data_IF_114065846182
#
_entry.id   IF_114065846182
#
_cell.length_a   1.000
_cell.length_b   1.000
_cell.length_c   1.000
_cell.angle_alpha   90.00
_cell.angle_beta   90.00
_cell.angle_gamma   90.00
#
_symmetry.space_group_name_H-M   'P 1'
#
loop_
_entity.id
_entity.type
_entity.pdbx_description
1 polymer ?
#
# COMPACT_ATOMS: atom_id res chain seq x y z
N UNK A 1 29.96 25.28 -52.00
CA UNK A 1 30.45 24.22 -52.42
C UNK A 1 30.00 22.99 -52.06
N UNK A 2 28.95 21.98 -52.70
CA UNK A 2 28.86 21.09 -52.64
C UNK A 2 29.67 20.04 -52.43
N UNK A 3 29.47 18.80 -51.05
CA UNK A 3 29.29 17.53 -51.95
C UNK A 3 28.79 16.51 -50.98
N UNK A 4 27.96 16.12 -51.53
CA UNK A 4 27.02 14.96 -51.45
C UNK A 4 27.73 13.66 -50.86
N UNK A 5 27.97 12.84 -49.95
CA UNK A 5 27.92 11.35 -49.93
C UNK A 5 26.71 10.62 -49.82
N UNK A 6 26.67 9.83 -50.61
CA UNK A 6 25.27 8.54 -50.90
C UNK A 6 26.50 7.60 -50.53
N UNK A 7 25.92 6.50 -49.54
CA UNK A 7 26.47 5.54 -49.52
C UNK A 7 25.01 4.51 -49.21
N UNK A 8 24.92 3.87 -50.71
CA UNK A 8 24.25 2.64 -50.94
C UNK A 8 24.65 1.68 -49.97
N UNK A 9 23.98 0.95 -49.03
CA UNK A 9 23.62 -0.30 -48.04
C UNK A 9 22.83 -1.30 -49.21
N UNK A 10 23.69 -2.39 -49.35
CA UNK A 10 23.30 -3.31 -50.21
C UNK A 10 22.55 -4.17 -49.66
N UNK A 11 20.91 -4.63 -49.37
CA UNK A 11 20.37 -5.60 -48.77
C UNK A 11 21.17 -7.16 -49.62
N UNK A 12 21.82 -7.35 -48.69
CA UNK A 12 22.13 -9.41 -49.17
C UNK A 12 21.33 -9.64 -48.44
N UNK A 13 19.93 -10.18 -49.06
CA UNK A 13 19.00 -11.18 -48.72
C UNK A 13 20.10 -12.41 -48.12
N UNK A 14 20.34 -12.68 -46.92
CA UNK A 14 20.71 -14.00 -46.31
C UNK A 14 19.47 -14.64 -45.38
N UNK A 15 18.48 -15.22 -46.66
CA UNK A 15 17.49 -16.28 -45.93
C UNK A 15 18.63 -17.68 -45.52
N UNK A 16 18.46 -17.28 -44.33
CA UNK A 16 19.41 -18.43 -43.15
C UNK A 16 17.79 -18.99 -42.55
N UNK A 17 17.86 -20.52 -42.78
CA UNK A 17 17.08 -20.71 -41.99
C UNK A 17 17.77 -20.91 -40.64
N UNK A 18 17.07 -20.15 -39.74
CA UNK A 18 17.21 -20.28 -38.69
C UNK A 18 16.53 -20.99 -37.60
N UNK A 19 17.10 -22.59 -37.22
CA UNK A 19 16.19 -23.35 -36.64
C UNK A 19 15.30 -22.98 -35.47
N UNK A 20 13.93 -23.16 -35.53
CA UNK A 20 13.24 -23.03 -34.54
C UNK A 20 13.82 -23.86 -33.58
N UNK A 21 14.92 -23.41 -32.20
CA UNK A 21 14.60 -23.91 -31.32
C UNK A 21 13.90 -24.31 -30.44
N UNK A 22 12.94 -25.54 -30.34
CA UNK A 22 11.57 -25.56 -29.78
C UNK A 22 11.88 -24.65 -28.43
N UNK A 23 11.16 -23.60 -28.37
CA UNK A 23 10.97 -23.19 -27.00
C UNK A 23 10.48 -24.15 -25.69
N UNK A 24 11.74 -25.08 -25.65
CA UNK A 24 11.37 -25.45 -24.49
C UNK A 24 10.01 -25.16 -23.46
N UNK A 25 8.91 -25.70 -23.72
CA UNK A 25 7.84 -25.16 -22.81
C UNK A 25 8.82 -25.60 -21.04
N UNK A 26 9.54 -24.93 -20.64
CA UNK A 26 10.13 -24.42 -19.24
C UNK A 26 8.66 -25.28 -18.53
N UNK A 27 8.04 -25.86 -17.86
CA UNK A 27 7.11 -25.59 -17.14
C UNK A 27 7.16 -24.66 -16.00
N UNK A 28 6.59 -23.58 -15.55
CA UNK A 28 6.94 -22.99 -14.60
C UNK A 28 6.95 -23.68 -13.38
N UNK A 29 8.23 -23.47 -13.02
CA UNK A 29 8.94 -24.35 -11.65
C UNK A 29 8.50 -23.20 -10.44
N UNK A 30 7.69 -24.23 -9.51
CA UNK A 30 7.16 -23.74 -8.84
C UNK A 30 7.90 -23.77 -7.64
N UNK A 31 8.10 -23.12 -6.42
CA UNK A 31 8.31 -23.17 -5.18
C UNK A 31 7.05 -23.16 -3.98
N UNK A 32 7.70 -23.80 -2.64
CA UNK A 32 6.80 -23.32 -1.83
C UNK A 32 7.77 -22.48 -0.95
N UNK A 33 6.42 -21.36 -0.74
CA UNK A 33 7.05 -20.00 0.23
C UNK A 33 7.50 -20.48 1.65
N UNK A 34 8.33 -21.47 1.96
CA UNK A 34 8.89 -21.61 3.41
C UNK A 34 9.63 -20.11 3.95
N UNK A 35 9.56 -20.52 5.03
CA UNK A 35 10.64 -19.53 5.65
C UNK A 35 11.91 -18.75 5.38
N UNK A 36 12.60 -20.20 5.04
CA UNK A 36 14.02 -20.16 4.39
C UNK A 36 13.92 -19.52 3.03
N UNK A 37 12.86 -19.23 2.09
CA UNK A 37 12.56 -18.94 1.10
C UNK A 37 12.39 -17.74 1.19
N UNK A 38 11.46 -17.23 1.99
CA UNK A 38 11.16 -16.33 2.65
C UNK A 38 12.45 -15.03 3.45
N UNK A 39 13.55 -15.85 3.78
CA UNK A 39 14.30 -14.96 4.53
C UNK A 39 15.25 -14.50 3.01
N UNK A 40 15.09 -15.73 2.29
CA UNK A 40 16.27 -15.39 1.18
C UNK A 40 15.80 -14.05 -0.09
N UNK A 41 14.53 -13.98 -0.09
CA UNK A 41 13.70 -12.88 -0.63
C UNK A 41 13.79 -11.70 -0.13
N UNK A 42 13.34 -12.09 0.95
CA UNK A 42 13.76 -10.66 1.92
C UNK A 42 15.04 -10.16 1.89
N UNK A 43 16.57 -10.84 2.07
CA UNK A 43 17.55 -10.16 2.29
C UNK A 43 17.87 -9.69 0.53
N UNK A 44 17.51 -10.24 -0.23
CA UNK A 44 17.78 -9.55 -1.89
C UNK A 44 16.67 -8.41 -2.24
N UNK A 45 15.43 -8.11 -1.24
CA UNK A 45 14.62 -6.73 -1.15
C UNK A 45 15.40 -5.78 -0.65
N UNK A 46 16.10 -6.08 0.82
CA UNK A 46 16.99 -5.01 1.45
C UNK A 46 18.43 -4.81 0.69
N UNK A 47 18.87 -5.46 -0.15
CA UNK A 47 19.81 -5.47 -1.09
C UNK A 47 19.97 -4.38 -2.16
N UNK A 48 18.60 -4.84 -2.74
CA UNK A 48 17.90 -4.36 -3.87
C UNK A 48 17.23 -2.41 -3.86
N UNK A 49 16.48 -2.76 -2.79
CA UNK A 49 15.90 -1.99 -2.81
C UNK A 49 15.95 -0.62 -1.08
N UNK A 50 16.67 -1.53 -0.64
CA UNK A 50 16.74 -0.39 0.65
C UNK A 50 17.73 0.36 0.56
N UNK A 51 17.53 2.07 1.05
CA UNK A 51 18.76 2.93 0.88
C UNK A 51 19.73 2.75 2.23
N UNK A 52 19.50 1.48 3.44
CA UNK A 52 19.99 1.33 4.80
C UNK A 52 20.98 0.11 4.32
N UNK A 53 21.88 0.24 4.68
CA UNK A 53 22.64 -1.16 5.18
C UNK A 53 22.46 -2.05 6.53
N UNK A 54 22.92 -2.97 6.50
CA UNK A 54 22.70 -3.77 7.84
C UNK A 54 21.62 -4.08 8.39
N UNK A 55 20.54 -4.28 7.70
CA UNK A 55 18.94 -4.01 8.01
C UNK A 55 18.97 -5.76 8.07
N UNK A 56 18.40 -6.53 9.79
CA UNK A 56 18.21 -7.63 9.64
C UNK A 56 16.83 -7.72 10.00
N UNK A 57 16.05 -9.29 10.09
CA UNK A 57 14.84 -9.33 10.52
C UNK A 57 14.68 -9.51 11.73
N UNK A 58 14.49 -8.97 12.03
CA UNK A 58 13.52 -9.50 13.28
C UNK A 58 12.34 -10.16 13.29
N UNK A 59 11.40 -10.32 12.77
CA UNK A 59 10.30 -11.20 12.87
C UNK A 59 10.15 -11.17 12.17
N UNK A 60 9.46 -12.37 11.92
CA UNK A 60 8.45 -13.49 10.97
C UNK A 60 7.03 -13.66 11.38
N UNK A 61 5.81 -12.94 10.58
CA UNK A 61 4.56 -13.40 10.89
C UNK A 61 3.96 -13.82 9.44
N UNK A 62 3.79 -14.86 9.84
CA UNK A 62 2.44 -15.97 8.67
C UNK A 62 1.14 -14.69 8.32
N UNK A 63 0.64 -14.52 7.07
CA UNK A 63 -0.47 -14.34 7.24
C UNK A 63 -1.71 -15.01 6.28
N UNK A 64 -3.07 -15.25 6.45
CA UNK A 64 -3.68 -15.86 5.54
C UNK A 64 -4.62 -15.12 4.84
N UNK A 65 -5.86 -15.59 3.69
CA UNK A 65 -7.05 -15.19 2.98
C UNK A 65 -7.91 -15.76 3.79
N UNK A 66 -7.27 -17.17 3.85
CA UNK A 66 -8.25 -18.06 4.55
C UNK A 66 -7.64 -18.81 5.82
N UNK A 67 -7.92 -19.39 6.87
CA UNK A 67 -7.32 -20.04 7.78
C UNK A 67 -7.37 -21.43 7.15
N UNK A 68 -5.63 -22.35 7.87
CA UNK A 68 -5.31 -22.86 6.98
C UNK A 68 -4.30 -22.83 6.38
N UNK A 69 -4.35 -21.87 5.08
CA UNK A 69 -3.47 -21.39 3.85
C UNK A 69 -2.77 -20.53 4.15
N UNK A 70 -1.51 -20.72 3.85
CA UNK A 70 -0.63 -19.16 4.23
C UNK A 70 -0.93 -18.01 2.78
N UNK A 71 -0.83 -17.00 2.64
CA UNK A 71 -1.20 -16.06 2.01
C UNK A 71 0.16 -15.56 1.45
N UNK A 72 0.61 -14.97 2.80
CA UNK A 72 2.33 -14.71 2.73
C UNK A 72 2.79 -14.50 3.88
N UNK A 73 3.79 -13.15 3.85
CA UNK A 73 4.54 -12.93 5.45
C UNK A 73 4.66 -11.65 5.60
N UNK A 74 4.60 -10.83 6.69
CA UNK A 74 4.74 -9.96 7.55
C UNK A 74 6.07 -9.63 7.67
N UNK A 75 7.12 -9.58 7.12
CA UNK A 75 8.67 -9.58 8.11
C UNK A 75 9.01 -8.14 8.19
N UNK A 76 9.59 -7.94 9.63
CA UNK A 76 9.22 -6.80 10.43
C UNK A 76 11.16 -6.89 10.29
N UNK A 77 11.68 -5.53 10.14
CA UNK A 77 13.04 -5.31 9.98
C UNK A 77 13.69 -4.47 11.36
N UNK A 78 15.01 -4.68 11.35
CA UNK A 78 15.41 -3.89 12.50
C UNK A 78 16.82 -3.63 12.13
N UNK A 79 17.64 -2.49 12.89
CA UNK A 79 18.76 -2.51 12.35
C UNK A 79 19.71 -2.46 14.05
N UNK A 80 20.54 -3.10 14.78
CA UNK A 80 20.51 -3.02 15.88
C UNK A 80 19.21 -4.15 17.02
N UNK A 81 18.89 -2.96 17.63
CA UNK A 81 17.84 -3.35 18.42
C UNK A 81 16.95 -2.42 18.62
N UNK A 82 16.67 -1.23 16.72
CA UNK A 82 16.03 -0.32 17.05
C UNK A 82 14.64 -0.76 15.48
N UNK A 83 13.76 -1.15 15.35
CA UNK A 83 12.96 -0.90 14.82
C UNK A 83 13.38 -0.68 13.60
N UNK A 84 13.10 -0.91 12.38
CA UNK A 84 13.63 -0.11 11.03
C UNK A 84 12.45 -0.53 9.70
N UNK A 85 11.40 -0.55 9.63
CA UNK A 85 10.42 -1.01 8.55
C UNK A 85 10.05 -2.72 8.56
N UNK A 86 9.89 -2.49 7.64
CA UNK A 86 8.97 -4.03 7.36
C UNK A 86 9.25 -4.68 5.91
N UNK A 87 8.71 -5.39 5.15
CA UNK A 87 8.14 -5.56 4.01
C UNK A 87 7.20 -6.78 4.21
N UNK A 88 6.51 -6.89 2.86
CA UNK A 88 4.91 -7.53 2.94
C UNK A 88 5.00 -8.23 1.41
N UNK A 89 5.65 -10.00 1.88
CA UNK A 89 5.31 -10.89 0.93
C UNK A 89 3.86 -11.68 0.49
N UNK A 90 3.65 -11.46 -0.57
CA UNK A 90 2.25 -11.85 -1.36
C UNK A 90 2.09 -12.66 -2.08
N UNK A 91 1.70 -14.11 -2.28
CA UNK A 91 1.64 -14.89 -2.98
C UNK A 91 1.14 -14.38 -4.33
N UNK A 92 0.28 -13.11 -4.24
CA UNK A 92 -0.97 -12.82 -5.40
C UNK A 92 -0.60 -11.72 -5.66
N UNK A 93 0.73 -11.25 -5.43
CA UNK A 93 1.57 -9.93 -5.75
C UNK A 93 2.35 -10.26 -6.87
N UNK A 94 2.15 -9.55 -8.12
CA UNK A 94 3.30 -9.73 -9.03
C UNK A 94 4.76 -9.33 -8.31
N UNK A 95 5.61 -10.68 -8.82
CA UNK A 95 7.06 -10.52 -7.72
C UNK A 95 6.72 -10.53 -6.49
N UNK A 96 5.35 -10.96 -5.95
CA UNK A 96 5.90 -11.45 -4.44
C UNK A 96 6.05 -10.29 -3.33
N UNK A 97 6.49 -8.97 -3.90
CA UNK A 97 6.34 -7.95 -3.10
C UNK A 97 5.60 -6.66 -3.14
N UNK A 98 4.30 -7.05 -2.47
CA UNK A 98 3.11 -6.31 -1.99
C UNK A 98 3.32 -5.08 -1.15
N UNK A 99 4.30 -4.82 -0.11
CA UNK A 99 4.38 -3.88 0.66
C UNK A 99 5.55 -3.46 0.97
N UNK A 100 6.31 -2.26 1.77
CA UNK A 100 7.69 -2.18 2.48
C UNK A 100 7.58 -0.74 2.50
N UNK A 101 8.23 -0.37 4.01
CA UNK A 101 8.81 0.33 4.23
C UNK A 101 10.13 0.24 5.06
N UNK A 102 11.08 1.21 4.96
CA UNK A 102 12.70 1.06 5.26
C UNK A 102 12.90 2.22 6.02
N UNK A 103 12.14 2.95 7.21
CA UNK A 103 11.95 3.85 7.57
C UNK A 103 12.72 3.51 9.20
N UNK A 104 13.47 4.50 9.67
CA UNK A 104 13.99 4.27 11.69
C UNK A 104 12.70 4.14 12.14
N UNK A 105 12.12 3.80 13.01
CA UNK A 105 11.18 3.46 13.99
C UNK A 105 9.40 3.24 13.60
N UNK A 106 9.78 2.84 11.87
CA UNK A 106 8.49 2.43 11.37
C UNK A 106 8.19 1.08 11.80
N UNK A 107 7.33 0.69 11.85
CA UNK A 107 6.75 -1.23 12.14
C UNK A 107 6.12 -2.02 11.46
N UNK A 108 5.57 -2.65 11.04
CA UNK A 108 4.60 -3.21 10.16
C UNK A 108 3.22 -3.35 10.76
N UNK A 109 2.13 -3.39 9.74
CA UNK A 109 0.60 -3.09 10.30
C UNK A 109 0.28 -4.45 11.55
N UNK A 110 1.32 -6.08 11.02
CA UNK A 110 1.31 -6.46 12.26
C UNK A 110 1.55 -6.01 13.76
N UNK A 111 2.80 -5.23 13.75
CA UNK A 111 3.19 -4.84 15.21
C UNK A 111 2.37 -3.83 15.65
N UNK A 112 1.73 -3.06 15.03
CA UNK A 112 1.27 -2.06 14.80
C UNK A 112 -0.19 -2.11 15.52
N UNK A 113 -0.48 -3.51 15.14
CA UNK A 113 -2.19 -4.23 15.59
C UNK A 113 -2.43 -4.44 17.01
N UNK A 114 -0.80 -5.79 16.72
CA UNK A 114 -0.61 -6.09 18.62
C UNK A 114 -0.17 -5.07 19.55
N UNK A 115 0.40 -3.80 19.05
CA UNK A 115 0.07 -3.02 20.14
C UNK A 115 -1.05 -2.41 20.44
N UNK A 116 -1.92 -2.04 19.77
CA UNK A 116 -3.54 -1.72 20.01
C UNK A 116 -4.47 -2.67 20.69
N UNK A 117 -4.44 -4.14 20.44
CA UNK A 117 -4.41 -4.97 20.96
C UNK A 117 -4.33 -6.22 22.01
N UNK A 118 -3.78 -6.32 21.11
CA UNK A 118 -2.77 -7.37 22.46
C UNK A 118 -3.45 -6.89 24.01
N UNK A 119 -3.31 -5.86 24.68
CA UNK A 119 -3.49 -5.41 26.38
C UNK A 119 -5.16 -5.40 26.31
N UNK A 120 -5.93 -5.42 25.10
CA UNK A 120 -7.26 -5.61 25.83
C UNK A 120 -8.08 -6.79 25.33
N UNK A 121 -7.47 -7.75 24.45
CA UNK A 121 -8.39 -8.82 23.99
C UNK A 121 -7.00 -9.58 24.05
N UNK A 122 -5.90 -10.32 24.82
CA UNK A 122 -5.20 -10.90 25.15
C UNK A 122 -4.49 -12.10 23.65
N UNK A 123 -4.36 -11.17 22.75
CA UNK A 123 -3.55 -11.46 22.00
C UNK A 123 -2.20 -12.12 22.38
N UNK A 124 -1.26 -13.00 21.71
CA UNK A 124 0.00 -12.88 22.13
C UNK A 124 0.91 -12.91 20.44
N UNK A 125 1.91 -13.47 20.47
CA UNK A 125 2.77 -13.75 19.25
C UNK A 125 2.45 -14.77 18.33
N UNK A 126 1.70 -15.66 18.79
CA UNK A 126 0.86 -16.85 17.59
C UNK A 126 -0.01 -16.38 17.13
N UNK A 127 -0.91 -15.10 17.96
CA UNK A 127 -2.25 -15.09 16.67
C UNK A 127 -1.80 -14.84 15.67
N UNK A 128 -2.54 -15.43 14.49
CA UNK A 128 -2.89 -15.70 13.64
C UNK A 128 -3.31 -13.91 13.03
N UNK A 129 -2.58 -13.54 11.88
CA UNK A 129 -2.76 -12.37 10.76
C UNK A 129 -3.84 -13.16 9.35
N UNK A 130 -4.93 -12.52 9.39
CA UNK A 130 -5.78 -12.23 7.85
C UNK A 130 -5.23 -11.12 7.60
N UNK A 131 -5.28 -11.04 6.23
CA UNK A 131 -4.92 -9.99 5.05
C UNK A 131 -6.43 -9.59 4.69
N UNK A 132 -6.97 -8.46 4.80
CA UNK A 132 -8.55 -8.69 4.58
C UNK A 132 -8.63 -7.86 2.80
N UNK A 133 -7.91 -7.16 2.59
CA UNK A 133 -7.63 -6.48 1.16
C UNK A 133 -6.34 -5.80 0.78
N UNK A 134 -6.04 -5.15 -0.16
CA UNK A 134 -4.83 -4.32 -0.67
C UNK A 134 -3.73 -4.05 0.60
N UNK A 135 -4.77 -3.05 1.47
CA UNK A 135 -4.31 -2.33 2.43
C UNK A 135 -4.66 -2.83 4.08
N UNK A 136 -5.20 -3.86 4.13
CA UNK A 136 -5.91 -3.39 5.23
C UNK A 136 -5.31 -5.26 5.86
N UNK A 137 -5.38 -5.72 7.34
CA UNK A 137 -4.98 -7.00 8.11
C UNK A 137 -5.72 -6.69 9.17
N UNK A 138 -5.83 -8.18 9.58
CA UNK A 138 -6.59 -8.13 10.98
C UNK A 138 -5.96 -9.34 12.22
N UNK A 139 -6.75 -9.53 13.00
CA UNK A 139 -6.22 -10.35 14.10
C UNK A 139 -7.50 -11.69 14.00
N UNK A 140 -7.01 -12.58 14.03
CA UNK A 140 -8.10 -13.27 14.12
C UNK A 140 -7.93 -14.04 15.99
N UNK A 141 -9.21 -13.79 16.74
CA UNK A 141 -9.53 -14.29 17.78
C UNK A 141 -10.04 -15.73 17.28
N UNK A 142 -8.49 -16.84 18.05
CA UNK A 142 -9.09 -18.10 17.50
C UNK A 142 -10.44 -18.96 18.79
N UNK A 143 -10.51 -17.96 19.80
CA UNK A 143 -11.50 -18.53 20.73
C UNK A 143 -12.96 -18.37 20.15
N UNK A 144 -13.03 -17.03 19.45
CA UNK A 144 -14.34 -16.53 19.29
C UNK A 144 -14.84 -16.44 17.90
N UNK A 145 -13.57 -16.70 16.93
CA UNK A 145 -13.52 -16.38 15.45
C UNK A 145 -13.39 -14.88 15.19
N UNK A 146 -13.88 -14.34 15.68
CA UNK A 146 -13.74 -12.70 15.34
C UNK A 146 -12.40 -12.57 14.87
N UNK A 147 -12.48 -11.47 13.77
CA UNK A 147 -11.60 -10.36 13.22
C UNK A 147 -11.46 -8.90 13.63
N UNK A 148 -10.42 -9.01 14.16
CA UNK A 148 -10.11 -7.28 14.65
C UNK A 148 -8.93 -6.80 13.35
N UNK A 149 -9.97 -5.85 12.85
CA UNK A 149 -9.15 -4.92 11.59
C UNK A 149 -8.32 -3.88 12.50
N UNK A 150 -7.70 -3.15 11.51
CA UNK A 150 -6.67 -1.77 11.46
C UNK A 150 -7.60 -0.70 11.35
N UNK A 151 -8.94 -1.07 10.72
CA UNK A 151 -9.86 0.13 10.72
C UNK A 151 -10.82 0.57 11.48
N UNK A 152 -11.32 -0.29 12.58
CA UNK A 152 -12.61 -0.33 12.88
C UNK A 152 -12.74 -1.06 14.55
N UNK A 153 -11.47 -1.65 15.02
CA UNK A 153 -11.18 -2.86 15.99
C UNK A 153 -11.96 -4.78 15.29
N UNK A 154 -13.30 -4.30 15.03
CA UNK A 154 -14.32 -5.04 15.38
C UNK A 154 -14.79 -5.31 13.99
N UNK A 155 -14.09 -6.56 12.50
CA UNK A 155 -14.26 -6.49 11.84
C UNK A 155 -15.65 -7.28 10.94
N UNK A 156 -15.90 -8.10 12.28
CA UNK A 156 -17.38 -9.02 11.98
C UNK A 156 -16.70 -10.58 12.08
N UNK A 157 -17.64 -11.27 12.21
CA UNK A 157 -17.69 -12.75 12.75
C UNK A 157 -17.97 -13.82 11.13
N UNK A 158 -18.21 -13.50 10.53
CA UNK A 158 -19.90 -14.17 10.21
C UNK A 158 -18.32 -15.16 9.01
N UNK A 159 -16.89 -14.54 8.60
CA UNK A 159 -16.65 -14.94 7.50
C UNK A 159 -15.78 -16.07 7.88
N UNK A 160 -15.58 -16.40 9.41
CA UNK A 160 -14.53 -17.68 9.82
C UNK A 160 -15.82 -18.56 10.80
N UNK A 161 -16.94 -18.70 10.62
CA UNK A 161 -17.89 -19.16 11.95
C UNK A 161 -17.39 -20.76 11.22
N UNK A 162 -17.22 -21.13 10.07
CA UNK A 162 -17.10 -22.05 9.16
C UNK A 162 -15.84 -22.96 9.24
N UNK A 163 -14.65 -22.56 10.00
CA UNK A 163 -13.70 -22.73 9.82
C UNK A 163 -13.32 -23.67 11.11
N UNK A 164 -12.47 -24.68 11.20
CA UNK A 164 -12.60 -25.48 12.32
C UNK A 164 -11.10 -24.63 13.20
N UNK A 165 -11.57 -24.31 14.19
CA UNK A 165 -10.60 -24.03 15.36
C UNK A 165 -8.83 -24.64 14.95
N UNK A 166 -9.02 -25.89 14.40
CA UNK A 166 -7.40 -26.05 14.84
C UNK A 166 -6.55 -25.02 12.93
N UNK A 167 -7.32 -24.86 12.08
CA UNK A 167 -6.75 -24.29 11.29
C UNK A 167 -6.40 -22.90 11.21
N UNK A 168 -6.53 -22.33 12.82
CA UNK A 168 -5.92 -21.20 12.95
C UNK A 168 -4.38 -21.05 13.70
N UNK A 169 -3.78 -22.41 13.58
CA UNK A 169 -2.38 -21.92 14.25
C UNK A 169 -2.11 -21.86 12.60
N UNK A 170 -1.15 -20.87 12.79
CA UNK A 170 -0.18 -20.89 11.59
C UNK A 170 1.24 -21.60 11.38
N UNK A 171 1.24 -22.30 12.74
CA UNK A 171 2.28 -23.93 12.50
C UNK A 171 1.91 -24.44 11.54
N UNK A 172 0.75 -24.96 11.54
CA UNK A 172 -0.46 -26.03 10.64
C UNK A 172 -0.60 -25.83 9.43
N UNK A 173 -0.71 -24.48 8.89
CA UNK A 173 -1.22 -23.62 7.44
C UNK A 173 -0.15 -24.07 6.38
N UNK A 174 -1.08 -24.85 5.41
CA UNK A 174 0.01 -25.51 4.55
C UNK A 174 0.81 -24.16 3.64
N UNK A 175 2.12 -23.96 3.28
CA UNK A 175 2.72 -23.05 2.81
C UNK A 175 2.07 -22.76 1.51
N UNK A 176 2.30 -21.21 0.87
CA UNK A 176 1.57 -20.87 -0.27
C UNK A 176 3.22 -21.27 -1.62
N UNK A 177 2.54 -21.85 -2.94
CA UNK A 177 3.21 -22.11 -3.37
C UNK A 177 3.00 -21.07 -4.47
N UNK A 178 4.22 -20.76 -4.78
CA UNK A 178 4.85 -19.50 -5.82
C UNK A 178 5.69 -20.07 -6.66
N UNK A 179 6.05 -18.96 -8.16
CA UNK A 179 6.96 -19.29 -9.04
C UNK A 179 8.47 -18.66 -8.68
N UNK A 180 9.19 -20.07 -8.80
CA UNK A 180 10.58 -19.85 -8.70
C UNK A 180 11.37 -18.54 -9.14
N UNK A 181 10.52 -17.49 -10.44
CA UNK A 181 11.00 -16.71 -10.98
C UNK A 181 10.59 -15.50 -10.11
N UNK A 182 9.46 -15.64 -9.55
CA UNK A 182 8.89 -14.36 -8.67
C UNK A 182 9.85 -14.27 -7.40
N UNK A 183 10.73 -15.68 -7.00
CA UNK A 183 11.35 -15.73 -5.59
C UNK A 183 12.46 -15.33 -6.22
N UNK A 184 13.12 -15.62 -7.21
CA UNK A 184 14.40 -15.11 -7.27
C UNK A 184 14.83 -13.70 -8.09
N UNK A 185 13.34 -13.07 -8.38
CA UNK A 185 13.52 -11.87 -9.12
C UNK A 185 14.59 -10.64 -8.31
N UNK A 186 15.29 -10.19 -8.71
CA UNK A 186 16.18 -9.49 -7.90
C UNK A 186 15.82 -8.11 -8.48
N UNK A 187 15.15 -7.26 -7.58
CA UNK A 187 14.53 -5.64 -7.95
C UNK A 187 15.87 -4.60 -8.64
N UNK A 188 16.08 -4.11 -9.47
CA UNK A 188 16.84 -3.03 -9.79
C UNK A 188 15.52 -1.79 -9.79
N UNK A 189 16.05 -0.77 -8.79
CA UNK A 189 15.52 0.36 -9.01
C UNK A 189 16.07 1.36 -10.23
N UNK A 190 14.70 1.92 -11.24
CA UNK A 190 15.10 2.26 -11.85
C UNK A 190 14.58 3.92 -12.11
N UNK A 191 13.50 3.88 -11.38
CA UNK A 191 13.52 5.49 -10.86
C UNK A 191 12.39 5.71 -9.60
N UNK A 192 12.96 6.93 -8.48
CA UNK A 192 12.61 7.15 -7.71
C UNK A 192 12.04 8.59 -7.14
N UNK A 193 10.92 9.03 -6.68
CA UNK A 193 11.06 10.67 -6.30
C UNK A 193 9.88 10.32 -5.34
N UNK A 194 9.76 11.47 -4.33
CA UNK A 194 9.05 11.64 -3.26
C UNK A 194 8.65 13.56 -3.22
N UNK A 195 7.55 14.11 -2.54
CA UNK A 195 6.94 14.91 -2.10
C UNK A 195 7.60 15.36 -0.62
N UNK A 196 8.58 15.94 -0.43
CA UNK A 196 8.64 16.08 1.39
C UNK A 196 8.44 17.13 1.88
N UNK A 197 8.20 17.76 2.92
CA UNK A 197 8.33 16.59 4.01
C UNK A 197 6.97 15.33 3.75
N UNK A 198 7.20 14.40 4.47
CA UNK A 198 6.30 13.33 4.62
C UNK A 198 4.90 14.56 5.04
N UNK A 199 3.86 13.98 4.60
CA UNK A 199 2.23 14.66 5.08
C UNK A 199 1.26 13.88 6.13
N UNK A 200 1.57 13.76 7.23
CA UNK A 200 0.54 13.20 7.87
C UNK A 200 -0.16 13.50 9.08
N UNK A 201 -1.22 12.70 9.31
CA UNK A 201 -2.37 13.34 9.97
C UNK A 201 -3.37 12.53 10.36
N UNK A 202 -3.21 11.88 11.63
CA UNK A 202 -3.54 10.46 12.12
C UNK A 202 -5.14 10.42 12.36
N UNK A 203 -5.40 9.06 11.95
CA UNK A 203 -7.14 8.91 12.50
C UNK A 203 -8.09 8.81 14.24
N UNK A 204 -6.65 8.62 14.97
CA UNK A 204 -6.64 9.04 16.29
C UNK A 204 -6.91 10.50 16.62
N UNK A 205 -5.79 10.90 15.59
CA UNK A 205 -5.76 12.98 15.97
C UNK A 205 -7.06 13.05 15.65
N UNK A 206 -7.32 12.49 14.76
CA UNK A 206 -8.71 13.53 14.07
C UNK A 206 -9.94 13.04 14.96
N UNK A 207 -9.99 11.79 15.09
CA UNK A 207 -11.22 11.15 16.19
C UNK A 207 -11.00 12.40 17.38
N UNK A 208 -9.89 12.16 18.01
CA UNK A 208 -10.23 12.40 19.15
C UNK A 208 -10.57 14.48 19.35
N UNK A 209 -9.44 15.11 18.13
CA UNK A 209 -9.98 16.66 18.21
C UNK A 209 -11.23 16.82 17.28
N UNK A 210 -11.88 15.99 16.28
CA UNK A 210 -12.56 16.66 15.53
C UNK A 210 -14.33 15.94 15.54
N UNK A 211 -14.07 14.55 16.62
CA UNK A 211 -15.08 13.44 16.99
C UNK A 211 -15.56 13.28 15.31
N UNK A 212 -14.75 13.36 14.30
CA UNK A 212 -15.65 12.49 13.22
C UNK A 212 -14.37 12.55 12.42
N UNK A 213 -14.23 11.10 11.29
CA UNK A 213 -13.51 10.95 10.78
C UNK A 213 -13.85 10.46 9.18
N UNK A 214 -13.33 10.96 8.43
CA UNK A 214 -13.39 10.42 6.84
C UNK A 214 -12.51 10.52 6.00
N UNK A 215 -11.53 9.55 5.36
CA UNK A 215 -10.10 9.20 4.69
C UNK A 215 -10.08 10.36 4.11
N UNK A 216 -10.71 10.70 2.65
CA UNK A 216 -10.86 11.87 1.73
C UNK A 216 -10.85 12.90 2.32
N UNK A 217 -11.53 12.99 3.60
CA UNK A 217 -11.14 14.92 4.20
C UNK A 217 -9.52 14.89 5.13
N UNK A 218 -9.45 13.97 5.85
CA UNK A 218 -7.88 13.44 5.83
C UNK A 218 -6.63 13.68 5.00
N UNK A 219 -6.80 13.06 3.65
CA UNK A 219 -6.07 13.39 2.22
C UNK A 219 -6.09 14.22 2.01
N UNK A 220 -7.14 15.49 2.17
CA UNK A 220 -6.99 16.38 1.46
C UNK A 220 -6.70 17.32 2.62
N UNK A 221 -6.94 17.48 3.85
CA UNK A 221 -6.30 17.89 4.76
C UNK A 221 -4.36 18.02 4.76
N UNK A 222 -4.29 16.73 3.95
CA UNK A 222 -2.79 16.11 4.08
C UNK A 222 -2.34 16.86 2.74
N UNK A 223 -2.81 17.18 1.90
CA UNK A 223 -2.60 17.71 0.48
C UNK A 223 -2.55 19.25 0.74
N UNK A 224 -4.12 20.05 1.84
CA UNK A 224 -3.71 20.83 2.33
C UNK A 224 -2.31 21.58 3.08
N UNK A 225 -1.53 21.06 3.62
CA UNK A 225 -0.42 20.57 4.17
C UNK A 225 0.77 21.07 3.27
N UNK A 226 0.44 20.18 2.16
CA UNK A 226 1.88 20.41 1.10
C UNK A 226 1.69 21.70 0.49
N UNK A 227 0.21 22.79 0.25
CA UNK A 227 -0.17 23.96 -0.01
C UNK A 227 0.32 25.19 0.91
N UNK A 228 0.89 24.63 2.03
CA UNK A 228 0.60 25.87 3.79
C UNK A 228 -0.42 26.46 3.50
N UNK A 229 -1.78 25.71 3.28
CA UNK A 229 -2.77 25.67 3.61
C UNK A 229 -3.56 25.31 4.92
N UNK A 230 -3.01 24.42 5.19
CA UNK A 230 -3.04 23.47 6.34
C UNK A 230 -1.99 23.04 7.53
N UNK A 231 -2.05 23.63 8.61
CA UNK A 231 -0.86 23.28 9.53
C UNK A 231 -0.40 21.86 9.46
N UNK A 232 1.12 21.91 9.41
CA UNK A 232 1.92 20.44 9.40
C UNK A 232 1.85 19.80 10.91
N UNK A 233 1.76 18.83 10.93
CA UNK A 233 1.45 17.55 11.75
C UNK A 233 -0.13 17.26 13.01
N UNK A 234 0.09 16.50 13.10
CA UNK A 234 -0.89 15.99 14.56
C UNK A 234 -0.60 16.91 15.53
N UNK A 235 -0.08 17.41 15.97
CA UNK A 235 0.13 18.49 17.47
C UNK A 235 -0.46 20.04 16.58
N UNK A 236 -0.72 20.15 15.31
CA UNK A 236 -0.86 21.42 14.65
C UNK A 236 -2.12 20.97 14.06
N UNK A 237 -2.69 20.08 14.30
CA UNK A 237 -4.33 19.76 13.40
C UNK A 237 -5.23 20.64 14.37
N UNK A 238 -5.63 21.46 12.60
CA UNK A 238 -6.90 22.10 13.07
C UNK A 238 -8.46 22.06 12.64
N UNK A 239 -9.15 21.55 13.49
CA UNK A 239 -10.44 20.88 13.13
C UNK A 239 -11.65 22.15 12.61
N UNK A 240 -11.48 23.10 12.74
CA UNK A 240 -11.89 24.31 11.67
C UNK A 240 -11.49 23.99 10.55
N UNK A 241 -10.29 23.86 9.96
CA UNK A 241 -10.22 23.58 8.34
C UNK A 241 -10.48 21.99 8.24
N UNK A 242 -10.85 21.10 9.19
CA UNK A 242 -10.89 19.84 8.85
C UNK A 242 -12.55 20.12 8.81
N UNK A 243 -13.36 20.94 9.74
CA UNK A 243 -14.57 20.91 9.15
C UNK A 243 -15.14 21.91 7.76
N UNK A 244 -14.22 22.84 7.74
CA UNK A 244 -14.25 23.68 6.25
C UNK A 244 -14.09 22.21 5.17
N UNK A 245 -13.43 21.64 5.03
CA UNK A 245 -12.66 20.69 3.83
C UNK A 245 -14.46 19.90 4.07
N UNK A 246 -14.64 18.95 4.99
CA UNK A 246 -15.63 18.13 4.67
C UNK A 246 -16.84 18.64 4.48
N UNK A 247 -17.28 19.79 4.94
CA UNK A 247 -18.23 20.98 4.18
C UNK A 247 -18.55 20.58 2.68
N UNK A 248 -17.22 21.29 2.28
CA UNK A 248 -16.91 21.48 1.07
C UNK A 248 -16.63 20.63 -0.14
N UNK A 249 -16.30 19.28 0.73
CA UNK A 249 -16.51 18.09 -0.45
C UNK A 249 -18.10 16.99 -0.42
N UNK A 250 -18.86 17.92 0.77
CA UNK A 250 -20.12 17.24 0.86
C UNK A 250 -19.88 16.37 1.73
N UNK A 251 -19.07 16.01 2.34
CA UNK A 251 -19.03 14.56 3.33
C UNK A 251 -20.17 14.66 4.11
N UNK A 252 -20.94 13.45 4.18
CA UNK A 252 -22.11 13.14 5.29
C UNK A 252 -21.30 11.73 6.05
N UNK A 253 -22.51 11.84 7.07
CA UNK A 253 -21.81 10.55 8.29
C UNK A 253 -22.62 9.45 7.80
N UNK A 254 -22.09 8.60 7.66
CA UNK A 254 -22.71 6.84 6.79
C UNK A 254 -22.86 6.53 8.21
N UNK A 255 -21.87 6.67 9.38
CA UNK A 255 -22.26 5.87 10.68
C UNK A 255 -21.39 6.31 11.80
N UNK A 256 -21.61 6.26 12.94
CA UNK A 256 -21.48 6.53 14.43
C UNK A 256 -21.17 5.83 15.20
N UNK A 257 -19.60 5.73 15.86
CA UNK A 257 -19.72 4.57 16.79
C UNK A 257 -18.59 5.57 18.11
N UNK A 258 -18.99 4.90 19.39
CA UNK A 258 -18.42 5.56 20.48
C UNK A 258 -17.95 7.16 20.12
N UNK A 259 -19.59 7.42 19.81
CA UNK A 259 -19.36 9.34 20.10
C UNK A 259 -17.86 9.85 18.66
N UNK A 260 -17.82 9.03 17.48
CA UNK A 260 -17.41 9.33 17.13
C UNK A 260 -17.87 9.37 15.17
N UNK A 261 -18.59 10.26 14.47
CA UNK A 261 -18.89 9.99 13.04
C UNK A 261 -17.64 9.97 12.22
N UNK A 262 -18.39 8.41 11.35
CA UNK A 262 -17.40 8.09 9.77
C UNK A 262 -18.03 8.50 9.17
N UNK A 263 -17.68 9.15 7.95
CA UNK A 263 -18.03 9.94 6.89
C UNK A 263 -17.86 9.61 5.54
N UNK A 264 -18.60 9.17 4.67
CA UNK A 264 -18.32 8.98 2.90
C UNK A 264 -18.32 10.42 2.95
N UNK A 265 -17.67 10.69 1.35
CA UNK A 265 -17.58 11.55 0.33
C UNK A 265 -17.80 11.30 -1.07
N UNK A 266 -18.67 11.87 -1.92
CA UNK A 266 -19.00 11.37 -2.51
C UNK A 266 -17.76 11.90 -4.05
N UNK A 267 -16.94 10.85 -4.78
CA UNK A 267 -15.90 10.97 -5.13
C UNK A 267 -15.29 11.70 -6.28
N UNK A 268 -16.99 12.64 -6.80
CA UNK A 268 -17.13 13.70 -7.41
C UNK A 268 -16.82 15.06 -7.07
N UNK A 269 -17.32 14.88 -5.80
CA UNK A 269 -16.45 16.11 -5.04
C UNK A 269 -15.18 16.12 -4.22
N UNK A 270 -14.14 15.32 -4.71
CA UNK A 270 -12.97 15.62 -3.78
C UNK A 270 -11.93 16.15 -4.42
N UNK A 271 -12.17 16.33 -5.95
CA UNK A 271 -11.08 17.76 -6.89
C UNK A 271 -12.45 19.21 -6.01
N UNK A 272 -13.47 19.36 -6.70
CA UNK A 272 -14.15 20.53 -6.83
C UNK A 272 -13.79 21.16 -5.18
N UNK A 273 -14.45 20.29 -3.85
CA UNK A 273 -14.53 20.82 -2.68
C UNK A 273 -12.92 21.06 -2.12
N UNK A 274 -11.63 20.72 -2.76
CA UNK A 274 -10.33 21.12 -2.22
C UNK A 274 -10.21 22.10 -3.24
N UNK A 275 -10.35 22.40 -4.32
CA UNK A 275 -10.52 23.13 -4.87
C UNK A 275 -11.03 24.58 -4.64
N UNK A 276 -12.10 24.39 -4.48
CA UNK A 276 -12.96 25.40 -4.04
C UNK A 276 -12.45 26.15 -1.94
N UNK A 277 -11.89 24.76 -1.52
CA UNK A 277 -11.08 25.53 0.05
C UNK A 277 -9.83 25.96 -0.26
N UNK A 278 -8.94 25.68 -1.34
CA UNK A 278 -7.46 25.94 -1.91
C UNK A 278 -7.95 27.62 -2.15
N UNK A 279 -8.87 27.78 -3.36
CA UNK A 279 -9.37 29.13 -3.26
C UNK A 279 -9.92 30.02 -1.92
N UNK A 280 -10.76 29.50 -1.30
CA UNK A 280 -10.75 30.55 -0.03
C UNK A 280 -9.53 31.02 0.61
N UNK A 281 -8.52 30.05 0.68
CA UNK A 281 -7.07 30.49 1.67
C UNK A 281 -6.09 31.31 0.23
N UNK A 282 -6.78 31.89 -1.16
CA UNK A 282 -6.13 32.54 -2.35
C UNK A 282 -5.37 31.82 -2.49
N UNK A 283 -4.97 30.59 -2.89
CA UNK A 283 -4.01 29.61 -3.60
C UNK A 283 -5.00 28.68 -4.47
N UNK A 284 -4.44 29.18 -5.84
CA UNK A 284 -4.81 28.35 -6.87
C UNK A 284 -4.27 27.18 -7.32
N UNK A 285 -4.93 26.25 -6.94
CA UNK A 285 -5.03 24.73 -7.74
C UNK A 285 -6.16 24.38 -8.35
N UNK A 286 -5.47 23.71 -9.62
CA UNK A 286 -6.99 22.76 -10.18
C UNK A 286 -6.49 21.33 -9.93
N UNK A 287 -7.53 20.25 -10.43
CA UNK A 287 -7.65 19.51 -10.70
C UNK A 287 -8.13 18.41 -11.77
N UNK A 288 -7.49 17.32 -11.75
CA UNK A 288 -8.18 16.50 -12.96
C UNK A 288 -8.59 14.61 -12.13
N UNK A 289 -10.04 14.57 -11.98
CA UNK A 289 -10.41 13.43 -11.40
C UNK A 289 -10.38 12.25 -12.75
N UNK A 290 -9.39 11.14 -12.32
CA UNK A 290 -9.68 9.69 -13.24
C UNK A 290 -10.26 8.20 -12.30
N UNK A 291 -11.72 8.89 -13.16
CA UNK A 291 -12.05 7.18 -12.47
C UNK A 291 -12.46 6.01 -13.30
N UNK A 292 -11.52 5.55 -14.13
CA UNK A 292 -11.01 4.91 -14.94
C UNK A 292 -9.68 4.08 -14.93
N UNK A 293 -9.73 3.43 -13.29
CA UNK A 293 -8.20 2.65 -13.61
C UNK A 293 -6.89 3.63 -13.86
N UNK A 294 -6.61 5.09 -12.98
CA UNK A 294 -5.19 5.58 -13.59
C UNK A 294 -4.12 4.99 -14.08
N UNK A 295 -3.33 5.36 -14.68
CA UNK A 295 -2.35 4.49 -15.22
C UNK A 295 -0.95 4.92 -13.87
N UNK A 296 -0.10 3.93 -13.83
CA UNK A 296 0.71 4.48 -12.67
C UNK A 296 1.55 5.85 -13.40
N UNK A 297 1.66 6.26 -14.83
CA UNK A 297 2.30 7.86 -15.01
C UNK A 297 1.66 8.62 -14.41
N UNK A 298 0.22 8.56 -14.37
CA UNK A 298 -0.20 9.82 -14.34
C UNK A 298 -0.10 9.96 -12.56
N UNK A 299 0.29 9.26 -11.33
CA UNK A 299 0.72 9.36 -10.12
C UNK A 299 2.30 9.85 -10.48
N UNK A 300 2.86 8.73 -11.05
CA UNK A 300 4.66 9.51 -11.86
C UNK A 300 4.57 11.18 -11.49
N UNK A 301 3.86 11.54 -12.75
CA UNK A 301 3.83 12.82 -13.26
C UNK A 301 2.78 14.13 -12.35
N UNK A 302 2.11 13.19 -11.69
CA UNK A 302 2.39 14.19 -9.90
C UNK A 302 3.42 14.27 -9.36
N UNK A 303 3.85 13.63 -8.40
CA UNK A 303 5.05 13.50 -7.61
C UNK A 303 6.05 14.42 -8.60
N UNK A 304 6.40 13.86 -10.06
CA UNK A 304 7.34 14.72 -10.84
C UNK A 304 7.03 16.33 -10.74
N UNK A 305 5.89 16.77 -10.62
CA UNK A 305 6.10 18.03 -10.60
C UNK A 305 5.38 19.09 -9.20
N UNK A 306 5.83 17.99 -8.34
CA UNK A 306 5.62 18.04 -7.11
C UNK A 306 4.29 18.62 -6.37
N UNK A 307 3.59 17.83 -6.92
CA UNK A 307 2.36 17.77 -6.53
C UNK A 307 1.76 16.66 -6.08
N UNK A 308 0.50 16.74 -5.26
CA UNK A 308 0.03 15.25 -4.48
C UNK A 308 -1.27 14.75 -5.15
N UNK A 309 -1.42 13.68 -4.75
CA UNK A 309 -2.67 12.79 -5.49
C UNK A 309 -3.24 12.17 -4.75
N UNK A 310 -4.67 11.99 -4.90
CA UNK A 310 -5.30 10.81 -4.15
C UNK A 310 -5.35 9.95 -4.83
N UNK A 311 -5.27 8.56 -3.97
CA UNK A 311 -5.39 7.14 -4.86
C UNK A 311 -6.61 6.86 -3.79
N UNK A 312 -7.52 5.92 -4.91
CA UNK A 312 -8.85 5.27 -3.86
C UNK A 312 -9.09 4.14 -4.64
N UNK A 313 -9.56 3.07 -3.59
CA UNK A 313 -9.86 1.67 -3.87
C UNK A 313 -10.70 1.64 -2.88
N UNK A 314 -11.16 0.18 -2.71
CA UNK A 314 -12.27 -0.48 -1.79
C UNK A 314 -11.17 -1.13 -0.88
N UNK A 315 -12.10 -1.01 0.14
CA UNK A 315 -11.48 -1.91 1.66
C UNK A 315 -12.68 -2.81 2.21
N UNK A 316 -12.18 -3.72 2.65
CA UNK A 316 -13.41 -4.63 3.80
C UNK A 316 -13.13 -3.65 5.22
N UNK A 317 -14.64 -3.17 5.44
CA UNK A 317 -15.33 -3.04 6.56
C UNK A 317 -16.59 -3.63 7.17
N UNK A 318 -16.17 -4.24 8.67
CA UNK A 318 -17.80 -5.00 9.00
C UNK A 318 -18.29 -5.98 7.70
N UNK A 319 -17.44 -6.82 7.06
CA UNK A 319 -18.13 -7.52 5.90
C UNK A 319 -18.77 -6.87 4.66
N UNK A 320 -18.29 -5.51 4.29
CA UNK A 320 -18.80 -4.96 3.68
C UNK A 320 -17.21 -4.17 2.91
N UNK A 321 -17.56 -3.58 1.64
CA UNK A 321 -16.69 -3.27 1.12
C UNK A 321 -17.37 -1.63 1.00
N UNK A 322 -15.75 -0.82 1.15
CA UNK A 322 -15.89 0.63 1.42
C UNK A 322 -14.78 1.16 0.84
N UNK A 323 -15.05 2.38 0.49
CA UNK A 323 -14.53 3.58 -0.58
C UNK A 323 -13.26 3.65 0.91
N UNK A 324 -12.22 3.43 0.30
CA UNK A 324 -11.07 4.62 1.08
C UNK A 324 -10.14 5.28 -0.09
N UNK A 325 -10.02 6.30 0.25
CA UNK A 325 -8.85 6.94 0.06
C UNK A 325 -6.95 7.61 0.70
N UNK A 326 -6.44 7.21 0.35
CA UNK A 326 -5.29 7.73 0.51
C UNK A 326 -4.47 8.89 -0.16
N UNK A 327 -3.52 9.37 0.08
CA UNK A 327 -2.61 10.61 -0.30
C UNK A 327 -1.40 10.00 -1.02
N UNK A 328 -1.16 10.44 -2.12
CA UNK A 328 0.10 9.71 -3.23
C UNK A 328 1.23 10.87 -2.72
N UNK A 329 2.59 10.52 -2.12
CA UNK A 329 3.44 11.92 -2.37
C UNK A 329 4.72 11.02 -2.84
N UNK A 330 5.19 9.92 -3.02
CA UNK A 330 6.27 9.64 -3.51
C UNK A 330 5.77 8.29 -4.45
N UNK A 331 6.63 7.87 -5.27
CA UNK A 331 7.08 6.80 -6.31
C UNK A 331 8.23 5.89 -6.29
N UNK A 332 8.51 4.98 -6.65
CA UNK A 332 9.38 3.97 -6.79
C UNK A 332 8.80 3.01 -8.52
N UNK A 333 9.77 2.96 -9.20
CA UNK A 333 9.62 2.14 -10.15
C UNK A 333 10.84 1.04 -10.30
N UNK A 334 10.54 -0.43 -9.62
CA UNK A 334 11.67 -1.41 -9.99
C UNK A 334 11.34 -2.35 -10.78
N UNK A 335 12.63 -3.10 -11.82
CA UNK A 335 12.11 -3.84 -12.47
C UNK A 335 13.33 -4.91 -12.15
N UNK A 336 12.59 -6.51 -11.86
CA UNK A 336 13.15 -7.52 -11.34
C UNK A 336 14.17 -7.78 -13.04
N UNK A 337 15.45 -8.11 -12.64
CA UNK A 337 16.69 -8.20 -13.14
C UNK A 337 16.61 -9.38 -14.44
N UNK A 338 16.66 -9.13 -15.28
CA UNK A 338 15.88 -10.05 -16.58
C UNK A 338 14.71 -9.70 -16.89
N UNK A 339 13.85 -9.12 -16.38
CA UNK A 339 12.14 -8.81 -16.36
C UNK A 339 11.93 -7.88 -17.31
N UNK A 340 11.04 -7.54 -17.75
CA UNK A 340 10.57 -6.61 -19.01
C UNK A 340 9.29 -5.97 -18.12
N UNK A 341 8.91 -6.52 -17.16
CA UNK A 341 7.78 -5.36 -16.76
C UNK A 341 7.91 -5.30 -14.97
N UNK A 342 8.22 -3.37 -15.29
CA UNK A 342 8.35 -3.11 -13.94
C UNK A 342 7.12 -3.34 -12.74
N UNK A 343 7.61 -3.21 -11.72
CA UNK A 343 6.44 -2.75 -10.60
C UNK A 343 7.08 -1.26 -9.97
N UNK A 344 5.18 -0.93 -9.93
CA UNK A 344 5.29 0.43 -9.68
C UNK A 344 4.54 0.36 -8.41
N UNK A 345 5.82 0.96 -7.39
CA UNK A 345 5.38 1.05 -5.40
C UNK A 345 5.08 2.95 -5.56
N UNK A 346 3.95 2.89 -4.39
CA UNK A 346 3.34 4.38 -4.33
C UNK A 346 3.64 4.53 -2.37
N UNK A 347 4.51 5.76 -2.59
CA UNK A 347 4.28 5.96 -1.33
C UNK A 347 2.93 6.91 -0.71
N UNK A 348 2.46 6.68 0.16
CA UNK A 348 1.10 6.54 0.57
C UNK A 348 0.63 6.93 2.18
N UNK A 349 0.15 8.07 2.45
CA UNK A 349 -0.27 8.20 3.36
C UNK A 349 -1.52 7.81 3.65
N UNK A 350 -2.52 6.44 4.27
CA UNK A 350 -3.51 6.03 4.65
C UNK A 350 -4.32 6.42 5.83
N UNK A 351 -3.75 7.38 6.73
CA UNK A 351 -4.66 7.93 7.85
C UNK A 351 -4.10 6.64 9.04
N UNK A 352 -4.29 5.80 9.11
CA UNK A 352 -4.35 4.43 9.70
C UNK A 352 -2.72 4.48 10.60
N UNK A 353 -1.83 4.25 9.92
CA UNK A 353 -0.24 4.12 10.19
C UNK A 353 0.29 5.13 10.62
N UNK A 354 1.61 5.43 11.47
CA UNK A 354 1.98 6.18 11.91
C UNK A 354 2.81 6.97 11.00
N UNK A 355 3.52 5.81 9.59
CA UNK A 355 4.22 5.88 8.93
C UNK A 355 3.90 5.69 7.46
N UNK A 356 4.35 5.96 6.04
CA UNK A 356 4.49 6.11 5.07
C UNK A 356 4.56 4.38 4.85
N UNK A 357 3.53 4.43 3.88
CA UNK A 357 3.70 3.19 3.23
C UNK A 357 3.81 3.04 1.71
N UNK A 358 4.78 1.81 1.16
CA UNK A 358 5.40 1.90 0.01
C UNK A 358 4.23 0.48 -0.65
N UNK A 359 3.28 0.69 -1.19
CA UNK A 359 2.50 -0.40 -1.94
C UNK A 359 2.54 -0.24 -3.30
N UNK A 360 2.26 -1.98 -3.81
CA UNK A 360 2.83 -2.28 -4.93
C UNK A 360 1.59 -1.97 -5.68
N UNK A 361 1.44 -1.00 -6.42
CA UNK A 361 -0.15 -0.33 -7.35
C UNK A 361 -0.54 -1.76 -8.37
N UNK A 362 0.85 -2.49 -8.71
CA UNK A 362 -0.52 -3.39 -9.87
C UNK A 362 -0.52 -4.71 -8.64
N UNK A 363 -0.37 -4.87 -7.38
CA UNK A 363 -1.53 -5.86 -6.49
C UNK A 363 -2.89 -5.99 -7.18
N UNK A 364 -3.57 -7.06 -7.52
CA UNK A 364 -4.48 -7.73 -7.98
C UNK A 364 -5.88 -6.85 -7.49
N UNK A 365 -5.58 -7.08 -5.85
CA UNK A 365 -6.64 -7.01 -4.93
C UNK A 365 -7.11 -5.73 -5.20
N UNK A 366 -6.63 -4.53 -5.71
CA UNK A 366 -7.28 -3.25 -5.46
C UNK A 366 -8.92 -3.65 -6.36
N UNK A 367 -9.78 -3.69 -5.64
CA UNK A 367 -11.35 -3.93 -6.65
C UNK A 367 -11.84 -2.69 -7.29
N UNK A 368 -10.78 -1.46 -7.03
CA UNK A 368 -11.43 -0.49 -8.55
C UNK A 368 -10.07 0.63 -8.14
N UNK A 369 -9.97 1.52 -8.60
CA UNK A 369 -8.56 2.07 -9.13
C UNK A 369 -9.41 3.62 -9.28
N UNK A 370 -9.11 4.56 -8.23
CA UNK A 370 -9.89 6.28 -8.66
C UNK A 370 -8.30 7.08 -8.45
N UNK A 371 -8.71 8.12 -9.30
CA UNK A 371 -7.20 9.06 -8.42
C UNK A 371 -8.15 10.68 -8.88
N UNK A 372 -7.30 11.51 -7.78
CA UNK A 372 -7.72 13.18 -7.91
C UNK A 372 -5.89 13.45 -8.20
N UNK A 373 -6.02 14.40 -9.42
CA UNK A 373 -4.59 14.66 -9.42
C UNK A 373 -4.61 16.35 -9.44
N UNK A 374 -4.03 17.11 -8.27
CA UNK A 374 -4.28 18.77 -8.19
C UNK A 374 -3.11 19.13 -8.74
N UNK A 375 -3.06 20.04 -9.40
CA UNK A 375 -1.82 20.65 -9.88
C UNK A 375 -2.03 22.50 -9.28
#
# INVERSE_FOLDING_TARGET
>A
MNRRSFIKMLFVSAVGLAGMRPKKAFGESTLTLTQDVVYDFTNRVIDNLSPIKNLSISKLNKFCEVPGKTAGYIVDLQMGNIPHGYIIIDKDCPGLLSEFNFEENSVSPACELGSVYLDAHKFDSTTPFIKMDSLNYGLIDISTGNIYSTLTGLAGSNALKEANPASYDPGSWEDATVSWEAVHSDYQVKQESSVDPFRFISESTVESKAKKYACVVSSLYAIGQHYGIAPYGDTRFNTLIYNDLWNRTKTSVEYSSNGINYGTTPNSMIGPGFVNYAKSKNVNVSYIYNSNSPSPQQFIDSVNRKSLSTFMSAVFNNGSKQGHCVTVQGYMTATPKGGSTPSYFFCIFDGWYSNARWINYRYKNFLYREGVFFK
#
